data_IF_305900799335
#
_entry.id   IF_305900799335
#
_cell.length_a   1.000
_cell.length_b   1.000
_cell.length_c   1.000
_cell.angle_alpha   90.00
_cell.angle_beta   90.00
_cell.angle_gamma   90.00
#
_symmetry.space_group_name_H-M   'P 1'
#
loop_
_entity.id
_entity.type
_entity.pdbx_description
1 polymer ?
#
# COMPACT_ATOMS: atom_id res chain seq x y z
N UNK A 1 -12.93 -18.20 5.14
CA UNK A 1 -11.89 -18.23 3.78
C UNK A 1 -12.10 -19.01 2.69
N UNK A 2 -12.31 -18.66 1.31
CA UNK A 2 -12.12 -20.29 0.13
C UNK A 2 -10.87 -20.60 0.16
N UNK A 3 -10.70 -22.09 -0.27
CA UNK A 3 -9.14 -22.53 -0.35
C UNK A 3 -8.68 -21.77 -1.40
N UNK A 4 -9.59 -21.67 -2.25
CA UNK A 4 -9.04 -20.76 -3.76
C UNK A 4 -8.48 -19.18 -3.48
N UNK A 5 -8.87 -18.39 -2.80
CA UNK A 5 -8.29 -17.10 -1.86
C UNK A 5 -7.64 -17.31 -1.43
N UNK A 6 -7.38 -18.40 -0.65
CA UNK A 6 -6.47 -18.79 0.28
C UNK A 6 -4.94 -19.05 -0.71
N UNK A 7 -4.97 -19.26 -1.37
CA UNK A 7 -4.06 -19.78 -2.53
C UNK A 7 -3.45 -18.53 -3.49
N UNK A 8 -4.40 -17.64 -3.65
CA UNK A 8 -4.19 -16.25 -4.20
C UNK A 8 -3.20 -15.55 -3.13
N UNK A 9 -3.84 -15.42 -2.17
CA UNK A 9 -3.15 -14.31 -0.81
C UNK A 9 -1.81 -15.09 -0.40
N UNK A 10 -1.86 -16.20 -0.36
CA UNK A 10 0.00 -16.80 -0.18
C UNK A 10 0.35 -16.59 -1.16
N UNK A 11 0.03 -17.03 -2.37
CA UNK A 11 0.99 -16.58 -4.14
C UNK A 11 1.62 -15.12 -3.91
N UNK A 12 0.58 -14.19 -3.57
CA UNK A 12 0.87 -13.15 -3.60
C UNK A 12 1.83 -12.73 -2.28
N UNK A 13 2.06 -13.25 -1.36
CA UNK A 13 2.72 -13.12 -0.16
C UNK A 13 4.07 -13.40 -0.72
N UNK A 14 4.38 -14.55 -1.65
CA UNK A 14 5.24 -15.20 -1.40
C UNK A 14 6.02 -14.49 -3.19
N UNK A 15 5.05 -13.69 -3.85
CA UNK A 15 5.25 -12.83 -4.82
C UNK A 15 6.56 -11.87 -4.59
N UNK A 16 5.93 -11.21 -3.92
CA UNK A 16 6.33 -10.14 -2.88
C UNK A 16 7.93 -10.20 -2.30
N UNK A 17 8.36 -11.27 -1.51
CA UNK A 17 9.78 -11.73 -0.96
C UNK A 17 10.44 -12.11 -2.62
N UNK A 18 9.78 -13.11 -3.53
CA UNK A 18 10.67 -13.06 -4.82
C UNK A 18 11.13 -11.46 -5.45
N UNK A 19 10.09 -10.57 -5.07
CA UNK A 19 10.64 -8.90 -5.58
C UNK A 19 11.83 -8.68 -4.70
N UNK A 20 11.37 -8.74 -3.73
CA UNK A 20 12.15 -8.03 -2.54
C UNK A 20 13.78 -8.58 -2.55
N UNK A 21 13.96 -9.82 -3.27
CA UNK A 21 15.03 -10.53 -3.66
C UNK A 21 16.00 -10.25 -4.24
N UNK A 22 15.15 -9.98 -5.42
CA UNK A 22 15.35 -9.32 -7.02
C UNK A 22 14.91 -7.53 -7.15
N UNK A 23 15.00 -7.09 -5.84
CA UNK A 23 14.94 -5.47 -5.94
C UNK A 23 16.45 -4.84 -5.72
N UNK A 24 16.60 -3.94 -6.82
CA UNK A 24 17.98 -2.80 -7.10
C UNK A 24 17.14 -1.45 -6.50
N UNK A 25 18.22 -0.90 -5.75
CA UNK A 25 17.34 0.71 -5.72
C UNK A 25 17.96 1.43 -6.92
N UNK A 26 16.97 2.28 -7.45
CA UNK A 26 17.40 3.17 -8.95
C UNK A 26 18.95 3.79 -8.68
N UNK A 27 18.88 3.87 -7.89
CA UNK A 27 20.33 5.10 -7.13
C UNK A 27 21.39 3.59 -7.58
N UNK A 28 21.29 2.46 -7.42
CA UNK A 28 22.42 1.41 -7.59
C UNK A 28 23.38 1.36 -6.13
N UNK A 29 23.22 2.11 -5.15
CA UNK A 29 23.39 1.82 -4.12
C UNK A 29 22.95 0.90 -3.10
N UNK A 30 24.38 0.11 -3.00
CA UNK A 30 24.30 -0.81 -1.77
C UNK A 30 23.35 -0.93 -0.66
N UNK A 31 23.44 0.16 0.62
CA UNK A 31 23.00 0.64 1.42
C UNK A 31 21.44 0.93 1.25
N UNK A 32 21.20 1.39 0.45
CA UNK A 32 19.98 2.19 -0.08
C UNK A 32 18.79 0.75 -0.68
N UNK A 33 19.85 0.12 -1.65
CA UNK A 33 18.86 -1.44 -1.99
C UNK A 33 18.61 -2.19 -0.72
N UNK A 34 19.82 -2.39 0.13
CA UNK A 34 19.50 -3.14 1.67
C UNK A 34 18.30 -2.20 1.79
N UNK A 35 18.34 -1.21 2.71
CA UNK A 35 16.66 -0.42 3.01
C UNK A 35 15.83 -0.89 2.64
N UNK A 36 15.44 -0.18 1.54
CA UNK A 36 14.34 -0.47 0.31
C UNK A 36 14.10 -2.20 0.49
N UNK A 37 14.92 -3.15 0.46
CA UNK A 37 14.51 -4.68 0.47
C UNK A 37 13.97 -4.78 1.85
N UNK A 38 14.47 -4.39 3.01
CA UNK A 38 13.96 -4.96 4.06
C UNK A 38 13.03 -3.84 4.76
N UNK A 39 12.43 -2.81 3.54
CA UNK A 39 10.96 -1.94 3.48
C UNK A 39 10.32 -3.42 2.98
N UNK A 40 10.30 -3.49 1.66
CA UNK A 40 9.34 -4.24 1.26
C UNK A 40 9.04 -5.27 2.09
N UNK A 41 10.16 -6.30 2.82
CA UNK A 41 10.00 -7.20 3.30
C UNK A 41 9.31 -6.80 5.14
N UNK A 42 9.51 -6.02 5.81
CA UNK A 42 8.75 -5.53 6.67
C UNK A 42 7.22 -5.01 6.27
N UNK A 43 7.20 -4.26 5.83
CA UNK A 43 5.59 -3.96 5.24
C UNK A 43 5.05 -5.08 4.88
N UNK A 44 5.15 -5.52 4.02
CA UNK A 44 4.33 -7.36 3.60
C UNK A 44 4.66 -8.03 5.13
N UNK A 45 5.32 -8.64 5.83
CA UNK A 45 5.22 -9.19 6.75
C UNK A 45 4.05 -8.07 7.82
N UNK A 46 4.42 -7.03 8.25
CA UNK A 46 3.33 -6.04 9.06
C UNK A 46 1.65 -5.90 8.38
N UNK A 47 1.74 -6.23 7.60
CA UNK A 47 0.46 -6.04 6.70
C UNK A 47 -0.15 -7.19 6.24
N UNK A 48 0.29 -8.05 6.21
CA UNK A 48 0.03 -9.38 6.04
C UNK A 48 -0.86 -10.27 7.18
N UNK A 49 0.36 -9.50 8.57
CA UNK A 49 -0.45 -10.37 10.07
C UNK A 49 -1.18 -9.44 10.23
N UNK A 50 -1.92 -7.69 10.14
CA UNK A 50 -2.76 -7.20 10.34
C UNK A 50 -3.97 -7.91 10.32
N UNK A 51 -4.28 -8.56 8.41
CA UNK A 51 -4.97 -8.83 8.12
C UNK A 51 -5.25 -10.36 8.36
N UNK A 52 -4.34 -10.93 9.27
CA UNK A 52 -4.22 -12.51 9.49
C UNK A 52 -5.88 -13.09 9.73
N UNK A 53 -6.92 -12.22 10.03
CA UNK A 53 -8.19 -12.93 11.07
C UNK A 53 -9.06 -12.04 10.32
N UNK A 54 -8.98 -11.23 8.95
CA UNK A 54 -10.27 -11.30 7.75
C UNK A 54 -11.10 -12.32 7.77
N UNK A 55 -11.84 -12.23 7.79
CA UNK A 55 -12.94 -13.43 7.32
C UNK A 55 -13.87 -12.99 5.77
N UNK A 56 -14.14 -11.86 6.12
CA UNK A 56 -15.03 -11.33 5.32
C UNK A 56 -14.31 -11.08 3.44
N UNK A 57 -15.10 -12.06 2.70
CA UNK A 57 -14.22 -12.01 1.36
C UNK A 57 -14.54 -11.15 0.75
N UNK A 58 -15.31 -9.72 0.69
CA UNK A 58 -15.29 -8.53 -0.14
C UNK A 58 -14.10 -7.85 0.27
N UNK A 59 -13.33 -7.49 1.71
CA UNK A 59 -12.86 -6.84 2.58
C UNK A 59 -11.01 -7.75 2.10
N UNK A 60 -10.68 -9.11 2.02
CA UNK A 60 -9.99 -9.97 1.33
C UNK A 60 -9.70 -9.45 0.04
N UNK A 61 -10.95 -9.59 -1.03
CA UNK A 61 -10.57 -9.23 -2.52
C UNK A 61 -10.06 -7.54 -2.57
N UNK A 62 -10.54 -6.67 -1.52
CA UNK A 62 -9.95 -5.12 -1.83
C UNK A 62 -8.54 -5.19 -1.47
N UNK A 63 -8.07 -6.01 -0.04
CA UNK A 63 -6.57 -6.46 0.38
C UNK A 63 -6.16 -6.74 -0.90
N UNK A 64 -6.27 -7.39 -1.81
CA UNK A 64 -5.64 -8.21 -3.02
C UNK A 64 -5.35 -6.88 -3.47
N UNK A 65 -6.53 -6.54 -4.09
CA UNK A 65 -6.23 -5.58 -5.30
C UNK A 65 -5.33 -4.40 -4.69
N UNK A 66 -5.31 -3.76 -3.68
CA UNK A 66 -4.25 -2.73 -3.30
C UNK A 66 -3.15 -3.16 -2.89
N UNK A 67 -2.77 -4.51 -2.68
CA UNK A 67 -1.10 -5.38 -2.75
C UNK A 67 -0.93 -5.64 -4.23
N UNK A 68 -1.82 -5.63 -5.38
CA UNK A 68 -1.41 -5.96 -6.89
C UNK A 68 -1.39 -4.41 -7.17
N UNK A 69 -2.19 -3.39 -6.80
CA UNK A 69 -1.95 -1.97 -7.02
C UNK A 69 -0.30 -1.65 -6.75
N UNK A 70 -0.07 -1.91 -5.45
CA UNK A 70 1.23 -1.38 -4.72
C UNK A 70 2.64 -2.31 -5.45
N UNK A 71 2.20 -3.45 -5.55
CA UNK A 71 3.50 -4.36 -6.09
C UNK A 71 3.68 -3.94 -8.14
N UNK A 72 2.71 -3.29 -8.58
CA UNK A 72 2.72 -2.77 -9.74
C UNK A 72 3.50 -1.36 -9.88
N UNK A 73 2.93 -0.20 -9.07
CA UNK A 73 3.70 1.18 -8.57
C UNK A 73 4.67 1.09 -8.49
N UNK A 74 5.39 0.00 -7.78
CA UNK A 74 6.15 -0.04 -7.10
C UNK A 74 7.68 -0.72 -8.08
N UNK A 75 7.11 -1.40 -9.27
CA UNK A 75 7.70 -2.11 -10.08
C UNK A 75 7.96 -0.86 -11.01
N UNK A 76 7.04 -0.35 -11.47
CA UNK A 76 6.71 0.63 -12.70
C UNK A 76 8.11 2.23 -12.15
N UNK A 77 7.46 2.42 -11.19
CA UNK A 77 8.35 3.46 -10.73
C UNK A 77 9.82 3.41 -10.41
N UNK A 78 10.09 1.89 -10.21
CA UNK A 78 11.22 1.65 -9.10
C UNK A 78 11.48 1.88 -7.63
N UNK A 79 10.32 2.68 -7.53
CA UNK A 79 10.49 2.90 -5.91
C UNK A 79 9.25 2.14 -5.43
N UNK A 80 10.04 1.68 -3.62
CA UNK A 80 9.33 0.45 -2.90
C UNK A 80 8.29 1.19 -2.32
N UNK A 81 8.07 2.73 -1.83
CA UNK A 81 7.51 3.24 -1.06
C UNK A 81 6.32 3.87 -1.24
N UNK A 82 5.38 4.04 -0.92
CA UNK A 82 4.08 4.37 -0.85
C UNK A 82 4.20 6.00 -1.62
N UNK A 83 3.99 6.27 -2.98
CA UNK A 83 3.88 7.84 -3.76
C UNK A 83 3.37 8.67 -2.94
N UNK A 84 3.58 9.66 -2.76
CA UNK A 84 3.19 11.09 -1.97
C UNK A 84 2.21 11.20 -3.37
N UNK A 85 0.59 11.35 -2.79
CA UNK A 85 -0.71 11.78 -3.17
C UNK A 85 -0.38 13.43 -3.43
N UNK A 86 -0.19 14.07 -4.76
CA UNK A 86 0.05 15.56 -4.73
C UNK A 86 -1.57 16.14 -4.80
N UNK A 87 -2.34 15.78 -4.09
CA UNK A 87 -3.28 16.51 -3.11
C UNK A 87 -2.98 17.97 -2.45
N UNK A 88 -3.58 18.95 -3.27
CA UNK A 88 -2.97 20.35 -2.46
C UNK A 88 -3.21 20.44 -1.01
N UNK A 89 -2.37 20.11 -0.13
CA UNK A 89 -2.14 19.90 1.59
C UNK A 89 -2.98 21.76 1.82
N UNK A 90 -4.29 21.16 2.55
CA UNK A 90 -4.97 22.74 2.39
C UNK A 90 -5.08 23.95 1.23
N UNK A 91 -6.24 23.01 0.35
CA UNK A 91 -6.81 24.06 -0.19
C UNK A 91 -7.89 25.08 0.16
N UNK A 92 -7.21 26.55 0.12
CA UNK A 92 -7.47 27.33 0.95
C UNK A 92 -9.15 27.60 2.20
N UNK A 93 -9.19 25.79 2.11
CA UNK A 93 -10.64 26.34 3.39
C UNK A 93 -9.55 26.44 4.20
N UNK A 94 -10.28 27.27 5.81
CA UNK A 94 -10.13 27.64 6.82
C UNK A 94 -10.52 25.96 7.79
N UNK A 95 -9.85 25.61 8.41
CA UNK A 95 -9.68 24.37 8.93
C UNK A 95 -11.08 23.95 9.72
N UNK A 96 -11.93 24.77 10.05
CA UNK A 96 -12.87 24.80 10.77
C UNK A 96 -14.19 25.31 9.79
N UNK A 97 -15.47 24.52 9.27
CA UNK A 97 -16.27 24.75 8.98
C UNK A 97 -16.94 23.91 7.74
N UNK A 98 -18.52 23.70 7.18
CA UNK A 98 -18.50 22.58 6.15
C UNK A 98 -17.73 22.53 5.17
N UNK A 99 -17.11 23.30 4.13
CA UNK A 99 -16.33 23.47 3.11
C UNK A 99 -14.76 22.45 3.57
N UNK A 100 -14.50 22.61 4.94
CA UNK A 100 -13.38 21.34 5.25
C UNK A 100 -13.68 19.71 5.30
N UNK A 101 -15.05 19.94 6.14
CA UNK A 101 -15.66 18.25 5.54
C UNK A 101 -16.15 17.75 4.58
N UNK A 102 -16.53 18.90 3.15
CA UNK A 102 -16.53 19.04 1.87
C UNK A 102 -15.66 17.98 1.54
N UNK A 103 -14.33 18.81 1.76
CA UNK A 103 -13.01 18.69 1.40
C UNK A 103 -12.01 17.38 1.84
N UNK A 104 -12.50 17.11 3.10
CA UNK A 104 -12.53 15.82 3.32
C UNK A 104 -12.64 14.70 3.19
N UNK A 105 -14.35 14.62 2.60
CA UNK A 105 -15.17 13.57 2.06
C UNK A 105 -14.29 13.32 0.79
N UNK A 106 -14.33 14.36 -0.55
CA UNK A 106 -13.43 14.34 -1.73
C UNK A 106 -12.14 13.77 -1.28
N UNK A 107 -11.32 14.20 -0.44
CA UNK A 107 -9.91 13.45 -0.60
C UNK A 107 -10.23 11.88 0.29
N UNK A 108 -11.01 11.79 0.63
CA UNK A 108 -11.14 10.26 1.29
C UNK A 108 -11.64 9.89 -0.07
N UNK A 109 -12.67 10.48 -1.10
CA UNK A 109 -13.15 9.50 -2.28
C UNK A 109 -11.95 9.21 -3.07
N UNK A 110 -11.38 10.46 -3.39
CA UNK A 110 -9.93 10.57 -4.30
C UNK A 110 -8.37 9.83 -3.71
N UNK A 111 -8.70 9.32 -2.63
CA UNK A 111 -7.41 8.03 -1.99
C UNK A 111 -7.23 7.15 -3.26
N UNK A 112 -6.20 6.84 -3.77
CA UNK A 112 -5.64 5.73 -4.91
C UNK A 112 -5.73 4.63 -4.43
N UNK A 113 -6.35 3.76 -4.76
CA UNK A 113 -6.83 2.13 -3.72
C UNK A 113 -5.06 1.32 -3.02
N UNK A 114 -3.78 2.20 -3.89
CA UNK A 114 -2.67 1.53 -3.08
C UNK A 114 -2.03 2.38 -1.98
N UNK A 115 -3.15 3.14 -0.99
CA UNK A 115 -2.69 3.69 -0.31
C UNK A 115 -3.92 3.52 1.11
N UNK A 116 -4.95 2.54 1.14
CA UNK A 116 -6.11 2.22 1.94
C UNK A 116 -5.49 1.97 3.35
N UNK A 117 -4.04 1.05 3.19
CA UNK A 117 -3.60 0.20 4.34
C UNK A 117 -2.76 1.56 5.21
N UNK A 118 -2.63 2.65 4.56
CA UNK A 118 -1.09 3.42 5.11
C UNK A 118 -2.62 4.31 6.07
N UNK A 119 -3.89 4.83 5.92
CA UNK A 119 -4.82 5.68 6.77
C UNK A 119 -4.88 5.43 8.40
N UNK A 120 -4.33 3.89 9.19
CA UNK A 120 -4.57 3.35 10.42
C UNK A 120 -3.36 3.53 10.68
N UNK A 121 -2.14 4.28 10.10
CA UNK A 121 -1.15 4.74 11.30
C UNK A 121 -0.81 5.91 11.92
N UNK A 122 -1.89 6.03 13.11
CA UNK A 122 -2.02 7.10 13.49
C UNK A 122 -1.69 7.00 15.37
#
# INVERSE_FOLDING_TARGET
MTPVTRQEVLGLYRKIFRIAKKWQSASRQMEETIKEKQYIINEAKTLFQKNKNLTDPELIKQCVEECKARVEIGLHYHIPYPRPIHLPPMGLAPQQGRAFRHQEKLRKLSKPVYLKSYDEVS
#
